data_IF_186566256864
#
_entry.id   IF_186566256864
#
_cell.length_a   1.000
_cell.length_b   1.000
_cell.length_c   1.000
_cell.angle_alpha   90.00
_cell.angle_beta   90.00
_cell.angle_gamma   90.00
#
_symmetry.space_group_name_H-M   'P 1'
#
loop_
_entity.id
_entity.type
_entity.pdbx_description
1 polymer ?
#
# COMPACT_ATOMS: atom_id res chain seq x y z
N UNK A 1 18.37 -8.71 1.95
CA UNK A 1 19.40 -8.25 1.03
C UNK A 1 19.10 -8.03 -0.09
N UNK A 2 19.88 -7.34 -1.30
CA UNK A 2 19.42 -7.30 -2.34
C UNK A 2 20.49 -6.71 -3.38
N UNK A 3 20.71 -6.80 -4.60
CA UNK A 3 21.82 -6.75 -5.31
C UNK A 3 21.48 -6.23 -6.82
N UNK A 4 21.85 -5.59 -8.00
CA UNK A 4 22.01 -5.49 -9.17
C UNK A 4 23.54 -5.79 -9.60
N UNK A 5 23.49 -7.12 -10.66
CA UNK A 5 24.72 -7.48 -11.34
C UNK A 5 24.45 -6.64 -12.69
N UNK A 6 25.16 -5.62 -13.30
CA UNK A 6 25.60 -5.19 -14.84
C UNK A 6 26.26 -5.89 -15.51
N UNK A 7 25.50 -6.42 -17.01
CA UNK A 7 27.09 -7.26 -17.63
C UNK A 7 26.63 -6.16 -19.14
N UNK A 8 27.80 -6.61 -19.99
CA UNK A 8 27.55 -6.22 -21.43
C UNK A 8 27.51 -4.45 -21.56
N UNK A 9 28.39 -3.57 -21.02
CA UNK A 9 28.31 -2.51 -20.96
C UNK A 9 26.95 -1.60 -20.54
N UNK A 10 26.04 -2.31 -19.48
CA UNK A 10 24.93 -2.03 -19.24
C UNK A 10 23.45 -1.98 -20.63
N UNK A 11 23.87 -3.14 -21.08
CA UNK A 11 22.62 -3.89 -21.76
C UNK A 11 22.15 -4.59 -21.16
N UNK A 12 22.56 -5.76 -19.82
CA UNK A 12 21.89 -6.76 -19.54
C UNK A 12 22.44 -6.53 -17.93
N UNK A 13 21.17 -6.83 -17.44
CA UNK A 13 20.79 -6.47 -16.01
C UNK A 13 20.23 -7.66 -15.28
N UNK A 14 20.80 -8.35 -14.20
CA UNK A 14 20.51 -9.28 -12.81
C UNK A 14 19.97 -8.73 -12.00
N UNK A 15 18.66 -8.71 -11.84
CA UNK A 15 18.61 -7.85 -10.08
C UNK A 15 17.95 -8.97 -9.76
N UNK A 16 18.25 -8.99 -7.88
CA UNK A 16 17.59 -9.79 -7.23
C UNK A 16 17.63 -9.00 -5.49
N UNK A 17 16.35 -9.52 -4.54
CA UNK A 17 16.16 -8.93 -3.03
C UNK A 17 15.86 -10.24 -2.59
N UNK A 18 15.66 -10.26 -1.68
CA UNK A 18 15.23 -11.22 -0.63
C UNK A 18 14.89 -10.54 0.74
N UNK A 19 13.90 -10.79 1.61
CA UNK A 19 13.46 -9.87 3.05
C UNK A 19 12.95 -10.89 3.43
N UNK A 20 13.23 -11.18 5.34
CA UNK A 20 12.25 -11.67 5.87
C UNK A 20 12.21 -10.51 6.97
N UNK A 21 10.46 -10.53 7.21
CA UNK A 21 10.05 -9.24 8.03
C UNK A 21 8.95 -9.90 8.94
N UNK A 22 9.17 -9.20 9.98
CA UNK A 22 7.95 -9.60 11.05
C UNK A 22 7.75 -8.29 11.69
N UNK A 23 6.39 -7.70 11.31
CA UNK A 23 5.65 -6.73 11.51
C UNK A 23 3.94 -6.65 12.34
N UNK A 24 3.78 -5.94 13.63
CA UNK A 24 2.36 -5.53 13.72
C UNK A 24 1.56 -4.76 12.81
N UNK A 25 0.59 -5.16 11.96
CA UNK A 25 -0.42 -4.30 11.14
C UNK A 25 -2.05 -4.74 11.72
N UNK A 26 -2.61 -4.11 10.68
CA UNK A 26 -4.02 -4.11 10.60
C UNK A 26 -4.52 -3.95 9.59
N UNK A 27 -6.12 -4.83 9.43
CA UNK A 27 -6.62 -5.52 8.65
C UNK A 27 -8.24 -4.70 8.71
N UNK A 28 -8.39 -3.91 7.44
CA UNK A 28 -9.33 -3.51 7.32
C UNK A 28 -10.64 -4.18 6.23
N UNK A 29 -10.31 -5.48 5.75
CA UNK A 29 -11.17 -5.72 5.11
C UNK A 29 -10.46 -5.16 3.34
N UNK A 30 -11.33 -5.74 2.36
CA UNK A 30 -11.04 -5.30 1.16
C UNK A 30 -12.39 -4.79 0.38
N UNK A 31 -11.71 -3.29 -0.35
CA UNK A 31 -13.12 -3.05 -1.05
C UNK A 31 -12.65 -1.34 -0.32
N UNK A 32 -12.90 -0.04 -1.36
CA UNK A 32 -13.21 1.17 -0.55
C UNK A 32 -14.04 1.21 0.72
N UNK A 33 -15.37 0.76 0.59
CA UNK A 33 -16.49 0.42 1.83
C UNK A 33 -15.47 -0.09 3.23
N UNK A 34 -15.03 -1.05 2.92
CA UNK A 34 -14.32 -1.49 4.19
C UNK A 34 -13.43 -0.55 4.97
N UNK A 35 -12.56 -0.15 4.29
CA UNK A 35 -11.32 0.84 4.79
C UNK A 35 -12.09 1.99 4.68
N UNK A 36 -13.60 2.71 4.39
CA UNK A 36 -14.24 3.77 4.49
C UNK A 36 -14.85 3.49 5.66
N UNK A 37 -15.52 2.33 6.18
CA UNK A 37 -15.99 2.35 7.48
C UNK A 37 -14.91 2.13 8.72
N UNK A 38 -13.68 1.59 8.32
CA UNK A 38 -12.80 2.09 9.46
C UNK A 38 -12.83 0.96 10.66
N UNK A 39 -13.46 -0.06 10.46
CA UNK A 39 -13.31 -1.58 11.34
C UNK A 39 -11.80 -1.84 10.88
N UNK A 40 -11.36 -2.11 12.00
CA UNK A 40 -10.03 -3.12 12.45
C UNK A 40 -9.56 -4.09 13.04
N UNK A 41 -9.14 -4.96 12.42
CA UNK A 41 -8.20 -5.83 13.38
C UNK A 41 -6.35 -6.21 13.27
N UNK A 42 -6.18 -6.51 14.44
CA UNK A 42 -4.66 -6.41 14.56
C UNK A 42 -4.33 -7.79 13.86
N UNK A 43 -3.13 -7.46 13.31
CA UNK A 43 -2.56 -8.50 13.09
C UNK A 43 -1.35 -8.57 13.13
N UNK A 44 -0.49 -10.16 13.39
CA UNK A 44 1.20 -9.89 13.33
C UNK A 44 1.19 -10.70 12.36
N UNK A 45 2.16 -9.81 11.51
CA UNK A 45 2.36 -10.58 9.74
C UNK A 45 3.97 -11.28 9.94
N UNK A 46 4.60 -12.47 9.43
CA UNK A 46 4.82 -12.97 8.96
C UNK A 46 5.39 -13.02 7.59
N UNK A 47 5.90 -12.76 6.97
CA UNK A 47 6.98 -12.66 5.48
C UNK A 47 8.39 -12.70 5.12
N UNK A 48 8.14 -13.34 4.18
CA UNK A 48 9.37 -14.32 3.54
C UNK A 48 9.35 -13.79 2.02
N UNK A 49 9.90 -12.86 1.49
CA UNK A 49 9.66 -12.58 0.24
C UNK A 49 11.61 -12.58 -0.60
N UNK A 50 11.30 -13.99 -1.82
CA UNK A 50 12.16 -13.65 -2.72
C UNK A 50 12.02 -13.37 -3.68
N UNK A 51 12.45 -12.25 -4.86
CA UNK A 51 12.52 -11.76 -6.40
C UNK A 51 14.23 -12.13 -6.87
N UNK A 52 13.55 -12.21 -7.93
CA UNK A 52 14.74 -12.19 -8.96
C UNK A 52 13.87 -11.75 -10.39
N UNK A 53 14.88 -10.69 -11.29
CA UNK A 53 14.58 -10.13 -12.31
C UNK A 53 15.76 -10.34 -13.35
N UNK A 54 15.66 -10.85 -15.00
CA UNK A 54 16.39 -10.31 -15.56
C UNK A 54 16.01 -9.78 -16.26
N UNK A 55 17.04 -8.52 -17.20
CA UNK A 55 16.23 -7.89 -18.09
C UNK A 55 17.39 -7.65 -19.50
N UNK A 56 17.49 -7.44 -21.00
CA UNK A 56 18.41 -7.05 -21.84
C UNK A 56 17.74 -5.79 -22.56
N UNK A 57 18.79 -4.95 -23.01
CA UNK A 57 18.31 -4.08 -23.74
C UNK A 57 18.25 -4.49 -25.07
N UNK A 58 16.99 -3.36 -25.74
CA UNK A 58 16.48 -4.24 -26.95
C UNK A 58 17.44 -2.48 -28.25
N UNK A 59 16.70 -1.52 -27.45
CA UNK A 59 17.36 -0.40 -28.11
C UNK A 59 17.36 0.59 -26.82
N UNK A 60 18.71 1.44 -26.80
CA UNK A 60 18.86 2.20 -26.04
C UNK A 60 19.03 2.10 -24.83
N UNK A 61 18.08 2.78 -24.42
CA UNK A 61 17.43 2.77 -22.84
C UNK A 61 15.99 2.21 -22.76
N UNK A 62 15.57 1.71 -23.85
CA UNK A 62 14.42 0.40 -24.02
C UNK A 62 14.96 -1.03 -23.43
N UNK A 63 14.19 -2.05 -22.33
CA UNK A 63 14.57 -2.49 -22.14
C UNK A 63 13.52 -3.49 -21.67
N UNK A 64 14.09 -5.08 -22.16
CA UNK A 64 13.09 -6.37 -21.89
C UNK A 64 13.37 -7.30 -20.99
N UNK A 65 12.29 -7.98 -20.14
CA UNK A 65 13.25 -9.33 -18.46
C UNK A 65 11.60 -10.27 -18.56
N UNK A 66 12.55 -10.76 -17.67
CA UNK A 66 11.87 -11.52 -17.00
C UNK A 66 11.94 -11.92 -15.98
N UNK A 67 10.83 -11.64 -15.04
CA UNK A 67 11.06 -11.85 -13.22
C UNK A 67 10.29 -13.38 -13.09
N UNK A 68 11.06 -13.68 -11.77
CA UNK A 68 10.24 -14.77 -10.83
C UNK A 68 10.42 -14.38 -9.47
N UNK A 69 9.14 -15.02 -8.44
CA UNK A 69 8.99 -14.78 -7.20
C UNK A 69 8.77 -15.60 -6.65
N UNK A 70 9.26 -15.35 -5.10
CA UNK A 70 8.59 -16.79 -3.97
C UNK A 70 7.98 -15.31 -2.83
N UNK A 71 6.89 -15.78 -2.46
CA UNK A 71 6.11 -14.63 -1.33
C UNK A 71 5.37 -15.39 -0.29
N UNK A 72 6.17 -15.66 0.98
CA UNK A 72 4.90 -16.34 2.05
C UNK A 72 4.79 -15.55 2.59
N UNK A 73 3.89 -15.64 3.41
CA UNK A 73 3.12 -14.81 4.56
C UNK A 73 2.34 -15.32 5.41
N UNK A 74 2.32 -15.37 6.38
CA UNK A 74 1.79 -15.85 7.79
C UNK A 74 1.12 -14.97 8.65
N UNK A 75 -0.05 -15.06 8.94
CA UNK A 75 -0.70 -13.88 10.08
C UNK A 75 -1.46 -14.53 11.20
N UNK A 76 -0.77 -13.91 12.42
CA UNK A 76 -1.49 -14.93 13.75
C UNK A 76 -2.59 -13.27 13.78
N UNK A 77 -3.55 -14.01 14.58
CA UNK A 77 -4.39 -12.81 14.60
C UNK A 77 -5.14 -13.16 15.72
N UNK A 78 -5.90 -12.75 16.09
CA UNK A 78 -7.44 -12.54 17.75
C UNK A 78 -8.64 -12.03 17.55
N UNK A 79 -9.13 -12.96 17.56
CA UNK A 79 -10.86 -12.19 17.45
C UNK A 79 -11.42 -11.62 18.75
N UNK A 80 -11.65 -10.40 18.68
CA UNK A 80 -12.34 -9.54 19.79
C UNK A 80 -13.11 -10.33 20.77
N UNK A 81 -13.89 -11.14 20.03
CA UNK A 81 -15.31 -12.05 20.67
C UNK A 81 -16.38 -10.38 20.85
N UNK A 82 -16.57 -9.50 20.54
CA UNK A 82 -17.36 -8.16 20.20
C UNK A 82 -18.73 -8.68 20.27
N UNK A 83 -19.06 -9.58 19.61
CA UNK A 83 -20.74 -9.73 19.13
C UNK A 83 -20.74 -10.68 20.61
N UNK A 84 -20.08 -11.65 21.23
CA UNK A 84 -20.73 -12.42 22.43
C UNK A 84 -20.58 -11.34 23.57
N UNK A 85 -19.90 -10.15 23.24
CA UNK A 85 -19.48 -9.25 24.61
C UNK A 85 -20.86 -8.16 24.40
N UNK A 86 -20.93 -7.43 23.23
CA UNK A 86 -22.50 -6.69 23.02
C UNK A 86 -23.51 -7.34 23.67
N UNK A 87 -24.08 -9.07 22.90
CA UNK A 87 -25.16 -9.57 23.10
C UNK A 87 -25.03 -10.22 24.82
N UNK A 88 -24.15 -9.96 25.81
CA UNK A 88 -23.94 -10.12 26.88
C UNK A 88 -24.22 -8.58 27.58
N UNK A 89 -24.05 -7.60 27.20
CA UNK A 89 -24.23 -6.33 27.62
C UNK A 89 -25.92 -6.45 27.55
N UNK A 90 -26.54 -6.68 26.59
CA UNK A 90 -27.86 -6.40 25.89
C UNK A 90 -28.74 -7.06 26.96
N UNK A 91 -27.92 -8.38 27.48
CA UNK A 91 -28.90 -9.25 28.33
C UNK A 91 -29.24 -8.35 29.29
N UNK A 92 -27.57 -7.63 30.15
CA UNK A 92 -27.87 -7.55 31.46
C UNK A 92 -28.70 -5.92 31.43
N UNK A 93 -28.45 -5.07 30.46
CA UNK A 93 -29.76 -4.16 30.12
C UNK A 93 -30.88 -4.63 30.07
N UNK A 94 -31.34 -5.60 29.62
CA UNK A 94 -32.15 -5.87 29.32
C UNK A 94 -33.01 -6.26 30.33
N UNK A 95 -32.12 -6.82 31.89
CA UNK A 95 -32.33 -7.64 33.23
C UNK A 95 -32.46 -5.79 33.71
N UNK A 96 -32.03 -5.43 33.16
CA UNK A 96 -32.28 -3.82 33.93
C UNK A 96 -30.81 -3.42 34.96
N UNK A 97 -29.81 -3.99 34.49
CA UNK A 97 -28.48 -3.28 35.08
C UNK A 97 -27.76 -1.47 34.13
N UNK A 98 -27.61 -1.28 34.87
CA UNK A 98 -27.10 -0.10 33.96
C UNK A 98 -26.18 -0.13 33.04
N UNK A 99 -26.26 0.43 31.44
CA UNK A 99 -24.85 0.42 30.81
C UNK A 99 -23.66 0.51 31.06
N UNK A 100 -22.80 -0.33 30.50
CA UNK A 100 -21.65 0.15 30.94
C UNK A 100 -20.76 1.41 30.69
N UNK A 101 -19.55 1.96 31.61
CA UNK A 101 -19.00 2.81 31.43
C UNK A 101 -18.24 3.17 30.39
N UNK A 102 -17.41 4.26 30.32
CA UNK A 102 -16.21 4.71 28.78
C UNK A 102 -16.82 4.03 27.86
N UNK A 103 -15.74 3.42 26.87
CA UNK A 103 -15.65 3.53 25.90
C UNK A 103 -16.77 2.14 25.15
N UNK A 104 -17.53 0.83 26.11
CA UNK A 104 -17.77 0.25 26.06
C UNK A 104 -19.21 0.15 25.93
N UNK A 105 -19.91 1.15 26.88
CA UNK A 105 -21.24 1.59 27.01
C UNK A 105 -21.11 2.62 25.82
N UNK A 106 -20.46 3.75 25.69
CA UNK A 106 -20.42 4.30 23.92
C UNK A 106 -20.55 3.50 22.64
N UNK A 107 -19.68 2.46 22.66
CA UNK A 107 -20.24 0.93 21.43
C UNK A 107 -21.49 0.74 21.67
N UNK A 108 -22.21 0.17 22.72
CA UNK A 108 -23.44 -0.31 22.73
C UNK A 108 -24.15 0.87 22.57
N UNK A 109 -24.19 1.71 22.85
CA UNK A 109 -25.60 2.83 22.64
C UNK A 109 -25.53 2.74 21.40
N UNK A 110 -24.03 2.96 20.70
CA UNK A 110 -24.13 3.45 19.23
C UNK A 110 -24.33 1.89 18.04
N UNK A 111 -24.31 0.78 18.50
CA UNK A 111 -24.95 -0.54 18.23
C UNK A 111 -26.43 -0.36 18.28
N UNK A 112 -27.03 0.11 19.39
CA UNK A 112 -28.46 0.44 19.64
C UNK A 112 -28.99 1.28 18.60
N UNK A 113 -28.38 2.41 18.27
CA UNK A 113 -28.57 3.50 17.02
C UNK A 113 -28.31 3.13 15.56
N UNK A 114 -27.69 1.39 15.35
CA UNK A 114 -27.20 1.14 14.16
C UNK A 114 -26.29 1.73 13.88
N UNK A 115 -25.21 2.47 14.29
CA UNK A 115 -23.87 3.28 13.99
C UNK A 115 -22.70 2.26 14.31
N UNK A 116 -23.31 1.10 14.71
CA UNK A 116 -21.55 0.41 15.20
C UNK A 116 -22.08 -1.15 14.91
N UNK A 117 -21.40 -1.87 13.90
CA UNK A 117 -21.81 -3.21 14.12
C UNK A 117 -20.84 -3.95 14.34
N UNK A 118 -20.52 -4.84 15.99
CA UNK A 118 -19.95 -5.58 16.22
C UNK A 118 -19.49 -6.99 15.80
N UNK A 119 -20.40 -7.18 14.29
CA UNK A 119 -19.63 -8.31 14.06
C UNK A 119 -18.90 -7.64 12.57
N UNK A 120 -18.60 -6.52 12.29
CA UNK A 120 -17.66 -6.23 11.78
C UNK A 120 -16.10 -5.52 12.33
N UNK A 121 -16.14 -6.05 13.55
CA UNK A 121 -15.05 -5.60 14.13
C UNK A 121 -13.81 -6.65 14.18
N UNK A 122 -13.70 -8.14 13.63
CA UNK A 122 -13.08 -8.97 13.17
C UNK A 122 -12.98 -8.84 11.76
N UNK A 123 -12.45 -8.20 10.83
CA UNK A 123 -12.68 -7.77 9.65
C UNK A 123 -11.95 -9.35 8.86
N UNK A 124 -10.64 -9.35 9.64
CA UNK A 124 -10.23 -10.46 9.03
C UNK A 124 -10.14 -11.56 8.94
N UNK A 125 -11.23 -11.95 10.26
CA UNK A 125 -11.45 -13.43 10.52
C UNK A 125 -13.05 -13.43 9.56
N UNK A 126 -13.74 -12.40 9.42
CA UNK A 126 -14.72 -12.39 8.28
C UNK A 126 -14.14 -12.61 6.99
N UNK A 127 -13.15 -11.74 6.88
CA UNK A 127 -12.48 -12.33 5.16
C UNK A 127 -12.09 -13.80 4.82
N UNK A 128 -11.31 -14.38 5.90
CA UNK A 128 -10.56 -15.69 5.78
C UNK A 128 -12.10 -16.84 6.10
N UNK A 129 -12.89 -16.21 6.99
CA UNK A 129 -13.94 -17.27 6.77
C UNK A 129 -14.94 -17.27 5.25
N UNK A 130 -15.16 -16.11 4.88
CA UNK A 130 -16.39 -15.74 3.81
C UNK A 130 -15.53 -16.07 2.35
N UNK A 131 -13.92 -15.94 2.25
CA UNK A 131 -13.24 -15.98 1.00
C UNK A 131 -12.63 -17.54 1.08
N UNK A 132 -13.11 -18.33 1.89
CA UNK A 132 -12.23 -19.39 2.31
C UNK A 132 -10.94 -19.23 2.26
N UNK A 133 -10.08 -18.41 2.14
CA UNK A 133 -8.67 -18.04 2.21
C UNK A 133 -7.60 -18.57 3.40
N UNK A 134 -6.13 -18.57 3.33
CA UNK A 134 -5.82 -19.03 4.06
C UNK A 134 -4.54 -18.19 5.04
N UNK A 135 -4.74 -17.63 6.29
CA UNK A 135 -4.22 -16.94 7.20
C UNK A 135 -2.50 -17.32 6.72
N UNK A 136 -2.09 -18.51 6.27
CA UNK A 136 -0.99 -18.55 5.92
C UNK A 136 -0.67 -18.66 4.06
N UNK A 137 -0.38 -17.71 3.39
CA UNK A 137 -0.15 -17.92 2.08
C UNK A 137 1.38 -18.02 1.57
N UNK A 138 1.01 -18.90 0.16
CA UNK A 138 2.37 -18.96 -0.46
C UNK A 138 2.09 -18.52 -2.15
N UNK A 139 3.05 -17.93 -2.28
CA UNK A 139 2.99 -17.78 -3.81
C UNK A 139 4.35 -17.64 -4.52
N UNK A 140 4.04 -17.75 -5.21
CA UNK A 140 5.61 -18.12 -6.89
C UNK A 140 4.74 -17.79 -7.73
N UNK A 141 5.79 -16.53 -8.52
CA UNK A 141 5.21 -16.18 -9.66
C UNK A 141 6.15 -16.33 -10.88
N UNK A 142 5.56 -16.24 -11.77
CA UNK A 142 6.31 -15.94 -13.69
C UNK A 142 6.04 -14.51 -13.98
N UNK A 143 6.89 -13.77 -14.21
CA UNK A 143 6.44 -12.71 -14.99
C UNK A 143 7.28 -12.27 -15.89
N UNK A 144 6.55 -10.82 -17.01
CA UNK A 144 7.46 -10.23 -17.90
C UNK A 144 7.46 -9.01 -18.01
N UNK A 145 8.02 -7.70 -18.11
CA UNK A 145 8.26 -6.65 -18.00
C UNK A 145 9.18 -5.74 -19.38
N UNK A 146 8.57 -4.99 -19.34
CA UNK A 146 9.07 -3.55 -20.83
C UNK A 146 9.10 -2.30 -19.59
N UNK A 147 10.59 -1.93 -19.65
CA UNK A 147 11.05 -0.56 -18.89
C UNK A 147 11.66 -0.13 -20.11
N UNK A 148 11.50 1.30 -19.58
CA UNK A 148 11.88 2.70 -20.34
C UNK A 148 12.71 3.52 -19.39
N UNK A 149 13.93 3.64 -18.95
CA UNK A 149 14.76 4.69 -17.83
C UNK A 149 15.41 5.65 -18.60
N UNK A 150 15.56 7.05 -18.63
CA UNK A 150 15.95 7.83 -19.07
C UNK A 150 16.17 9.20 -17.85
N UNK A 151 16.24 8.48 -16.92
CA UNK A 151 16.26 9.23 -14.92
C UNK A 151 18.03 9.34 -15.50
N UNK A 152 18.43 10.61 -14.97
CA UNK A 152 19.60 11.22 -14.68
C UNK A 152 20.51 10.45 -13.55
N UNK A 153 19.52 10.12 -12.86
CA UNK A 153 20.17 9.38 -11.11
C UNK A 153 19.02 8.57 -10.69
N UNK A 154 18.84 6.89 -10.20
CA UNK A 154 17.69 6.12 -10.15
C UNK A 154 16.91 6.79 -8.67
N UNK A 155 18.08 7.26 -7.63
CA UNK A 155 17.34 7.42 -6.02
C UNK A 155 16.92 8.66 -6.15
N UNK A 156 17.69 9.91 -6.89
CA UNK A 156 17.14 11.19 -6.67
C UNK A 156 17.01 11.82 -8.19
N UNK A 157 15.87 11.60 -8.67
CA UNK A 157 15.67 12.22 -10.45
C UNK A 157 15.99 13.47 -10.14
N UNK A 158 16.35 14.50 -11.42
CA UNK A 158 16.14 15.69 -11.49
C UNK A 158 15.70 15.77 -12.65
N UNK A 159 15.47 15.01 -13.81
CA UNK A 159 15.44 14.89 -14.84
C UNK A 159 14.95 13.83 -15.60
N UNK A 160 14.27 13.55 -16.58
CA UNK A 160 13.93 11.49 -17.08
C UNK A 160 12.74 11.43 -17.08
N UNK A 161 12.36 9.99 -18.17
CA UNK A 161 11.43 9.32 -17.86
C UNK A 161 11.63 8.27 -16.81
N UNK A 162 10.76 7.65 -15.85
CA UNK A 162 11.15 6.27 -16.07
C UNK A 162 9.78 5.31 -16.56
N UNK A 163 9.51 4.36 -17.10
CA UNK A 163 8.30 3.86 -17.00
C UNK A 163 8.57 1.99 -17.17
N UNK A 164 7.41 1.46 -16.39
CA UNK A 164 8.12 -0.04 -16.39
C UNK A 164 6.18 -0.40 -16.37
N UNK A 165 5.84 -1.66 -17.04
CA UNK A 165 5.04 -2.61 -17.07
C UNK A 165 5.84 -3.72 -17.27
N UNK A 166 5.19 -3.95 -16.08
CA UNK A 166 5.06 -5.98 -15.45
C UNK A 166 3.98 -6.88 -15.56
N UNK A 167 3.99 -7.64 -15.84
CA UNK A 167 2.28 -8.44 -15.92
C UNK A 167 3.05 -10.03 -15.30
N UNK A 168 2.51 -9.96 -14.42
CA UNK A 168 3.01 -11.41 -13.29
C UNK A 168 1.93 -12.27 -13.73
N UNK A 169 2.35 -13.77 -13.49
CA UNK A 169 1.06 -15.09 -13.51
C UNK A 169 1.59 -15.32 -12.29
N UNK A 170 0.61 -16.31 -11.62
CA UNK A 170 0.58 -17.22 -10.32
C UNK A 170 -0.14 -18.42 -10.58
N UNK A 171 0.64 -18.88 -10.59
CA UNK A 171 -0.29 -20.54 -11.35
C UNK A 171 -0.18 -21.50 -10.64
N UNK A 172 -1.23 -22.11 -10.12
CA UNK A 172 -1.57 -23.06 -9.00
C UNK A 172 -0.69 -24.01 -9.16
N UNK A 173 0.21 -24.46 -10.06
CA UNK A 173 0.98 -25.66 -10.57
C UNK A 173 2.29 -25.54 -9.49
N UNK A 174 2.83 -24.35 -9.78
CA UNK A 174 3.54 -23.71 -8.43
C UNK A 174 3.87 -23.29 -6.83
N UNK A 175 2.47 -24.37 -6.67
CA UNK A 175 2.65 -24.23 -5.00
C UNK A 175 1.55 -23.22 -4.52
N UNK A 176 1.19 -22.22 -5.59
CA UNK A 176 0.17 -21.09 -5.07
C UNK A 176 -1.30 -21.32 -4.31
N UNK A 177 -1.29 -20.78 -3.01
CA UNK A 177 -2.01 -21.36 -1.90
C UNK A 177 -3.81 -21.10 -2.55
N UNK A 178 -3.61 -19.91 -3.68
CA UNK A 178 -5.00 -19.85 -3.82
C UNK A 178 -4.85 -20.46 -5.61
N UNK A 179 -6.07 -20.13 -6.09
CA UNK A 179 -6.33 -20.46 -7.65
C UNK A 179 -5.31 -19.64 -8.52
N UNK A 180 -5.03 -19.58 -9.66
CA UNK A 180 -4.47 -18.87 -10.64
C UNK A 180 -4.82 -17.67 -10.67
N UNK A 181 -4.28 -16.66 -10.49
CA UNK A 181 -4.44 -15.77 -10.53
C UNK A 181 -3.09 -14.46 -11.09
N UNK A 182 -3.73 -13.28 -12.19
CA UNK A 182 -2.41 -12.68 -12.93
C UNK A 182 -2.27 -11.04 -12.15
N UNK A 183 -1.19 -10.57 -12.33
CA UNK A 183 -0.91 -9.15 -11.53
C UNK A 183 -0.40 -8.43 -12.87
N UNK A 184 -0.91 -7.08 -13.24
CA UNK A 184 -0.46 -6.17 -14.00
C UNK A 184 0.10 -4.79 -13.17
N UNK A 185 1.17 -3.96 -12.90
CA UNK A 185 1.72 -3.31 -12.90
C UNK A 185 2.31 -2.51 -13.60
N UNK A 186 1.82 -0.53 -13.55
CA UNK A 186 2.56 0.06 -14.45
C UNK A 186 3.11 1.22 -13.36
N UNK A 187 3.94 2.10 -13.84
CA UNK A 187 4.53 2.86 -12.82
C UNK A 187 4.76 3.86 -14.09
N UNK A 188 4.96 4.93 -13.85
CA UNK A 188 5.38 5.91 -14.88
C UNK A 188 5.66 7.34 -13.69
N UNK A 189 6.99 8.00 -13.95
CA UNK A 189 7.76 8.70 -13.40
C UNK A 189 8.05 9.71 -14.52
N UNK A 190 8.23 10.71 -14.05
CA UNK A 190 8.12 11.89 -14.76
C UNK A 190 9.40 13.10 -14.02
N UNK A 191 10.46 13.73 -14.36
CA UNK A 191 10.99 14.79 -13.79
C UNK A 191 11.46 15.66 -14.61
N UNK A 192 11.24 16.69 -14.46
CA UNK A 192 11.84 18.23 -14.86
C UNK A 192 12.18 19.07 -14.01
N UNK A 193 13.35 20.23 -14.26
CA UNK A 193 14.25 20.80 -13.74
C UNK A 193 13.43 22.02 -14.30
N UNK A 194 13.24 22.77 -13.19
CA UNK A 194 12.27 24.13 -13.47
C UNK A 194 12.75 25.24 -13.53
N UNK A 195 13.44 25.97 -12.24
CA UNK A 195 14.44 26.87 -12.51
C UNK A 195 15.85 26.00 -11.49
N UNK A 196 16.66 27.10 -10.78
CA UNK A 196 17.43 26.26 -9.85
C UNK A 196 17.44 25.71 -8.95
N UNK A 197 17.76 24.61 -8.57
CA UNK A 197 17.21 23.91 -7.03
C UNK A 197 15.69 23.74 -7.37
N UNK A 198 14.66 24.00 -8.45
CA UNK A 198 13.52 23.25 -8.06
C UNK A 198 13.36 22.15 -9.18
N UNK A 199 12.63 20.83 -9.01
CA UNK A 199 12.46 19.84 -9.26
C UNK A 199 10.86 19.42 -9.38
N UNK A 200 10.01 19.50 -10.71
CA UNK A 200 8.80 18.99 -10.47
C UNK A 200 9.28 17.47 -10.71
N UNK A 201 8.18 16.91 -10.01
CA UNK A 201 8.12 15.27 -10.56
C UNK A 201 6.80 15.11 -10.49
N UNK A 202 6.51 13.84 -11.02
CA UNK A 202 5.09 13.41 -11.03
C UNK A 202 5.05 11.88 -11.36
N UNK A 203 4.40 11.32 -11.00
CA UNK A 203 4.34 10.20 -10.35
C UNK A 203 3.04 9.18 -10.87
N UNK A 204 2.89 8.31 -11.28
CA UNK A 204 1.12 7.84 -11.77
C UNK A 204 1.55 5.85 -11.46
N UNK A 205 1.01 5.29 -10.81
CA UNK A 205 1.05 4.06 -10.59
C UNK A 205 -0.47 3.20 -10.63
N UNK A 206 -0.18 2.09 -10.81
CA UNK A 206 -1.55 1.36 -11.58
C UNK A 206 -0.87 -0.22 -11.01
N UNK A 207 -1.73 -0.86 -9.78
CA UNK A 207 -2.07 -2.48 -9.68
C UNK A 207 -3.37 -3.20 -10.10
N UNK A 208 -3.46 -3.89 -10.81
CA UNK A 208 -4.59 -4.73 -11.29
C UNK A 208 -4.29 -5.90 -10.91
N UNK A 209 -4.91 -6.65 -10.31
CA UNK A 209 -5.07 -7.96 -9.87
C UNK A 209 -6.60 -8.39 -10.73
N UNK A 210 -6.47 -9.99 -11.48
CA UNK A 210 -7.13 -10.58 -12.30
C UNK A 210 -6.97 -12.13 -11.63
N UNK A 211 -8.60 -12.68 -10.91
CA UNK A 211 -8.66 -13.77 -10.68
C UNK A 211 -8.90 -13.70 -8.90
N UNK A 212 -8.88 -14.51 -8.02
CA UNK A 212 -8.71 -14.46 -6.89
C UNK A 212 -7.22 -14.45 -5.84
N UNK A 213 -6.70 -13.18 -5.46
CA UNK A 213 -5.28 -13.20 -4.93
C UNK A 213 -5.54 -13.73 -3.15
N UNK A 214 -4.81 -14.25 -2.77
CA UNK A 214 -4.37 -14.34 -1.44
C UNK A 214 -4.45 -13.17 -0.78
N UNK A 215 -4.79 -13.21 0.52
CA UNK A 215 -5.75 -11.72 1.50
C UNK A 215 -4.24 -10.73 1.55
N UNK A 216 -3.29 -11.12 0.90
CA UNK A 216 -1.92 -10.57 1.26
C UNK A 216 -1.50 -9.59 -0.06
N UNK A 217 -1.93 -10.23 -1.23
CA UNK A 217 -1.73 -9.98 -2.27
C UNK A 217 -2.23 -8.82 -3.40
N UNK A 218 -3.53 -8.53 -2.44
CA UNK A 218 -4.19 -6.75 -3.22
C UNK A 218 -3.30 -5.66 -3.23
N UNK A 219 -4.02 -5.32 -4.68
CA UNK A 219 -3.28 -4.06 -4.24
C UNK A 219 -3.77 -3.03 -3.19
N UNK A 220 -2.54 -2.12 -2.32
CA UNK A 220 -2.54 -1.46 -1.15
C UNK A 220 -2.57 -0.24 -1.48
N UNK A 221 -2.82 0.93 -0.96
CA UNK A 221 -3.17 2.15 -1.01
C UNK A 221 -2.43 2.74 0.46
N UNK A 222 -1.50 3.69 0.05
CA UNK A 222 -0.77 4.38 1.08
C UNK A 222 0.38 3.87 1.49
N UNK A 223 1.03 4.58 2.36
CA UNK A 223 2.72 4.32 2.87
C UNK A 223 3.51 5.34 2.58
N UNK A 224 4.88 4.95 2.58
CA UNK A 224 5.96 6.22 2.36
C UNK A 224 5.82 6.49 0.80
N UNK A 225 6.05 5.97 0.27
CA UNK A 225 6.29 6.43 -0.91
C UNK A 225 4.74 7.41 -1.82
N UNK A 226 3.48 6.47 -1.82
CA UNK A 226 2.55 6.98 -2.77
C UNK A 226 1.09 7.10 -1.43
N UNK A 227 0.11 7.99 -1.84
CA UNK A 227 -0.69 8.28 -0.98
C UNK A 227 -0.32 8.77 0.36
N UNK A 228 0.69 9.27 0.92
CA UNK A 228 1.45 10.05 2.56
C UNK A 228 0.23 10.34 3.12
N UNK A 229 0.34 9.82 4.22
CA UNK A 229 -0.71 10.03 5.25
C UNK A 229 -1.73 9.27 5.52
N UNK A 230 -2.19 8.15 4.65
CA UNK A 230 -3.03 6.81 4.63
C UNK A 230 -2.26 5.93 5.48
N UNK A 231 -3.11 4.97 6.74
CA UNK A 231 -2.22 3.59 6.67
C UNK A 231 -2.51 2.47 5.18
N UNK A 232 -0.86 2.03 4.75
CA UNK A 232 -0.88 1.55 4.15
C UNK A 232 -1.85 0.00 4.05
N UNK A 233 -2.41 -0.18 3.19
CA UNK A 233 -3.98 -1.25 2.95
C UNK A 233 -4.53 -1.02 3.90
N UNK A 234 -5.15 0.21 4.69
CA UNK A 234 -6.73 0.64 5.10
C UNK A 234 -7.39 0.52 3.42
N UNK A 235 -7.16 0.94 2.57
CA UNK A 235 -7.87 0.89 1.58
C UNK A 235 -6.94 -0.29 0.61
N UNK A 236 -7.68 -1.28 0.25
CA UNK A 236 -7.23 -2.22 -0.76
C UNK A 236 -8.29 -3.33 -1.49
N UNK A 237 -7.63 -3.28 -3.02
CA UNK A 237 -8.84 -4.39 -3.74
C UNK A 237 -7.94 -4.64 -5.04
N UNK A 238 -8.61 -5.50 -5.83
CA UNK A 238 -8.08 -6.02 -6.97
C UNK A 238 -7.21 -5.28 -7.93
N UNK A 239 -8.21 -3.67 -7.85
CA UNK A 239 -7.53 -2.47 -8.44
C UNK A 239 -7.20 -1.04 -7.91
N UNK A 240 -5.78 -0.72 -8.21
CA UNK A 240 -5.59 0.44 -7.70
C UNK A 240 -4.77 1.15 -9.12
N UNK A 241 -5.48 2.90 -8.54
CA UNK A 241 -4.14 3.74 -9.48
C UNK A 241 -4.49 5.13 -8.65
N UNK A 242 -3.25 5.11 -8.23
CA UNK A 242 -2.60 6.52 -7.61
C UNK A 242 -1.63 7.37 -8.47
N UNK A 243 -2.02 8.21 -8.18
CA UNK A 243 -1.15 9.58 -8.61
C UNK A 243 -0.92 10.77 -8.23
N UNK A 244 0.68 11.22 -8.11
CA UNK A 244 1.03 12.57 -7.74
C UNK A 244 2.06 13.23 -8.07
N UNK A 245 2.05 14.90 -7.76
CA UNK A 245 2.84 15.44 -8.32
C UNK A 245 3.54 15.96 -7.06
N UNK A 246 4.46 16.27 -7.23
CA UNK A 246 5.58 17.00 -6.25
C UNK A 246 6.59 17.93 -6.51
N UNK A 247 6.61 19.05 -5.75
CA UNK A 247 7.73 19.92 -6.06
C UNK A 247 8.55 19.70 -4.96
N UNK A 248 10.22 19.78 -5.51
CA UNK A 248 10.90 19.69 -4.85
C UNK A 248 12.00 21.23 -4.86
N UNK A 249 12.33 21.58 -3.97
CA UNK A 249 13.26 22.87 -3.74
C UNK A 249 14.22 22.78 -3.06
N UNK A 250 15.27 22.86 -3.39
CA UNK A 250 16.97 22.68 -2.80
C UNK A 250 16.63 24.46 -2.74
N UNK A 251 16.92 24.25 -1.18
CA UNK A 251 16.84 25.93 -0.30
C UNK A 251 18.62 25.86 -0.16
N UNK A 252 19.11 25.38 0.61
CA UNK A 252 20.47 26.13 1.31
C UNK A 252 21.58 24.30 1.04
N UNK A 253 22.77 24.59 0.25
CA UNK A 253 23.75 23.78 0.73
C UNK A 253 23.07 21.71 0.62
N UNK A 254 23.01 21.78 1.26
CA UNK A 254 22.17 20.04 2.00
C UNK A 254 20.66 19.88 1.84
N UNK A 255 19.91 21.23 2.12
CA UNK A 255 18.78 21.31 2.81
C UNK A 255 18.16 21.75 1.19
N UNK A 256 16.89 21.05 1.46
CA UNK A 256 15.53 21.43 0.46
C UNK A 256 13.95 20.78 1.75
N UNK A 257 13.33 21.52 1.21
CA UNK A 257 11.80 21.31 1.08
C UNK A 257 10.88 20.99 -0.40
N UNK A 258 10.10 19.95 0.18
CA UNK A 258 9.39 19.40 -1.11
C UNK A 258 7.55 19.64 -0.60
N UNK A 259 6.89 19.64 -1.47
CA UNK A 259 5.36 19.80 -1.09
C UNK A 259 4.57 18.62 -2.14
N UNK A 260 3.89 18.37 -2.13
CA UNK A 260 3.16 17.15 -2.90
C UNK A 260 1.17 17.24 -2.93
N UNK A 261 0.79 16.61 -4.06
CA UNK A 261 -0.68 16.52 -3.60
C UNK A 261 -0.20 15.07 -4.83
N UNK A 262 -1.33 14.42 -3.95
CA UNK A 262 -1.78 13.32 -4.78
C UNK A 262 -3.12 12.26 -4.31
N UNK A 263 -3.54 11.77 -5.67
CA UNK A 263 -5.30 11.35 -5.65
C UNK A 263 -4.78 9.30 -6.18
N UNK A 264 -5.57 8.84 -5.52
CA UNK A 264 -5.79 7.56 -5.84
C UNK A 264 -7.52 6.93 -5.52
N UNK A 265 -7.14 5.91 -5.95
CA UNK A 265 -8.50 5.25 -5.69
C UNK A 265 -8.58 3.60 -6.01
N UNK A 266 -8.97 2.58 -4.93
CA UNK A 266 -9.20 1.21 -5.09
C UNK A 266 -10.48 0.88 -5.64
N UNK A 267 -10.83 -0.23 -6.68
CA UNK A 267 -12.03 -0.65 -6.96
C UNK A 267 -11.64 -2.04 -7.38
N UNK A 268 -12.83 -2.88 -7.48
CA UNK A 268 -12.86 -4.01 -7.77
C UNK A 268 -13.86 -5.43 -6.87
N UNK A 269 -13.69 -5.28 -5.75
CA UNK A 269 -14.62 -5.89 -4.93
C UNK A 269 -16.08 -4.67 -5.11
N UNK A 270 -16.04 -3.68 -4.69
CA UNK A 270 -16.59 -1.99 -4.96
C UNK A 270 -16.73 -1.69 -6.06
N UNK A 271 -17.72 -1.15 -7.17
CA UNK A 271 -17.61 -0.83 -8.18
C UNK A 271 -17.01 0.74 -8.35
N UNK A 272 -16.49 0.76 -9.40
CA UNK A 272 -15.24 2.39 -9.64
C UNK A 272 -16.52 3.17 -9.57
N UNK A 273 -16.02 4.28 -8.33
CA UNK A 273 -16.61 5.38 -8.22
C UNK A 273 -16.21 7.25 -8.33
N UNK A 274 -16.06 8.00 -8.99
CA UNK A 274 -15.17 9.17 -9.07
C UNK A 274 -15.45 9.58 -7.41
N UNK A 275 -16.53 9.28 -6.65
CA UNK A 275 -17.09 9.83 -5.46
C UNK A 275 -16.00 9.12 -4.29
N UNK A 276 -15.34 8.38 -4.94
CA UNK A 276 -14.51 6.68 -3.74
C UNK A 276 -12.74 7.80 -4.04
N UNK A 277 -12.66 8.75 -4.43
CA UNK A 277 -11.03 9.37 -4.96
C UNK A 277 -10.74 9.70 -3.71
N UNK A 278 -10.03 9.49 -3.30
CA UNK A 278 -8.78 9.75 -2.08
C UNK A 278 -8.23 10.55 -2.21
N UNK A 279 -7.44 12.07 -1.39
CA UNK A 279 -6.37 12.66 -1.45
C UNK A 279 -5.81 12.38 -0.77
N UNK A 280 -4.50 12.43 -0.85
CA UNK A 280 -3.26 13.21 -0.11
C UNK A 280 -2.69 14.48 -0.48
N UNK A 281 -2.28 15.10 0.38
CA UNK A 281 -1.15 16.28 0.32
C UNK A 281 -0.32 16.28 1.33
N UNK A 282 0.93 17.27 1.68
CA UNK A 282 1.97 17.20 1.95
C UNK A 282 2.91 17.91 2.35
N UNK A 283 4.05 17.99 2.70
CA UNK A 283 5.41 18.54 3.21
C UNK A 283 6.45 18.06 3.44
N UNK A 284 7.43 18.14 3.44
CA UNK A 284 8.65 17.40 3.74
C UNK A 284 10.01 18.09 3.66
N UNK A 285 11.04 17.94 4.33
CA UNK A 285 12.35 18.39 4.56
C UNK A 285 13.24 17.00 4.43
N UNK A 286 14.25 17.55 3.40
CA UNK A 286 15.10 16.95 2.85
C UNK A 286 16.42 17.22 3.03
N UNK A 287 17.35 16.21 3.50
CA UNK A 287 18.79 16.65 3.69
C UNK A 287 19.72 15.30 3.04
N UNK A 288 20.23 16.10 1.95
CA UNK A 288 21.59 15.34 1.39
C UNK A 288 22.31 15.11 2.09
N UNK A 289 22.83 13.43 2.75
CA UNK A 289 23.93 13.35 3.80
C UNK A 289 25.20 12.70 2.52
N UNK A 290 24.81 12.74 1.73
CA UNK A 290 25.74 11.91 0.72
C UNK A 290 25.55 12.42 -0.70
N UNK A 291 26.47 12.76 -1.81
CA UNK A 291 25.99 12.93 -3.09
C UNK A 291 24.29 12.10 -3.98
N UNK A 292 23.44 12.86 -3.77
CA UNK A 292 22.05 12.25 -4.32
C UNK A 292 21.54 11.68 -3.32
N UNK A 293 21.75 11.18 -2.09
CA UNK A 293 21.12 10.51 -1.27
C UNK A 293 20.42 11.33 -0.35
N UNK A 294 19.52 11.54 0.01
CA UNK A 294 18.64 12.17 0.90
C UNK A 294 18.09 11.63 2.22
N UNK A 295 18.07 11.88 3.50
CA UNK A 295 17.37 11.92 4.37
C UNK A 295 16.00 12.60 4.45
N UNK A 296 14.76 12.12 4.30
CA UNK A 296 13.69 12.43 4.51
C UNK A 296 12.62 12.84 5.48
N UNK A 297 12.13 13.67 5.77
CA UNK A 297 10.84 13.94 6.93
C UNK A 297 9.80 14.31 6.22
N UNK A 298 8.98 13.56 5.73
CA UNK A 298 7.73 14.00 5.37
C UNK A 298 6.47 14.31 6.32
N UNK A 299 5.19 15.21 6.68
CA UNK A 299 4.26 15.00 7.02
C UNK A 299 2.98 15.01 6.15
N UNK A 300 1.96 14.45 5.85
CA UNK A 300 1.53 13.84 5.23
C UNK A 300 -0.22 13.72 5.74
N UNK A 301 -1.24 14.28 4.66
CA UNK A 301 -2.39 14.02 5.56
C UNK A 301 -3.27 13.76 4.00
N UNK A 302 -3.99 12.48 4.54
CA UNK A 302 -5.15 12.01 4.10
C UNK A 302 -6.62 12.60 4.10
N UNK A 303 -7.45 12.69 3.23
CA UNK A 303 -9.14 13.40 3.39
C UNK A 303 -9.63 12.27 3.55
N UNK A 304 -10.40 11.69 4.17
CA UNK A 304 -11.18 10.73 4.03
C UNK A 304 -13.17 11.43 3.69
N UNK A 305 -13.76 10.42 2.94
CA UNK A 305 -15.06 10.92 2.63
C UNK A 305 -15.65 10.73 3.54
N UNK A 306 -15.74 9.48 4.23
CA UNK A 306 -17.12 9.49 5.63
C UNK A 306 -16.75 8.35 6.25
N UNK A 307 -16.56 9.27 7.81
CA UNK A 307 -16.56 8.14 9.23
C UNK A 307 -17.50 8.35 10.34
N UNK A 308 -18.36 7.20 10.27
CA UNK A 308 -19.37 6.97 11.25
C UNK A 308 -18.74 6.48 12.72
N UNK A 309 -17.51 6.19 13.12
CA UNK A 309 -17.15 5.68 14.08
C UNK A 309 -16.41 6.88 15.19
N UNK A 310 -16.69 6.39 16.28
CA UNK A 310 -16.09 7.91 17.16
C UNK A 310 -14.67 7.56 17.03
N UNK A 311 -14.08 6.54 17.25
CA UNK A 311 -12.46 6.64 17.07
C UNK A 311 -11.72 6.49 16.00
N UNK A 312 -12.71 6.67 14.35
CA UNK A 312 -11.90 7.28 13.62
C UNK A 312 -12.23 8.34 13.27
N UNK A 313 -10.63 9.18 12.72
CA UNK A 313 -10.69 10.27 12.11
C UNK A 313 -10.89 10.72 11.27
N UNK A 314 -11.88 11.73 11.18
CA UNK A 314 -12.21 12.20 9.51
C UNK A 314 -10.94 12.44 8.44
N UNK A 315 -10.11 12.81 9.07
CA UNK A 315 -8.23 12.87 8.48
C UNK A 315 -7.27 11.56 9.36
N UNK A 316 -6.54 11.56 8.03
CA UNK A 316 -5.55 10.41 8.39
C UNK A 316 -4.52 11.42 8.24
N UNK A 317 -3.37 11.29 9.49
CA UNK A 317 -1.94 11.73 9.38
C UNK A 317 -1.19 10.87 9.71
N UNK A 318 0.36 11.07 9.19
CA UNK A 318 1.46 10.52 9.27
C UNK A 318 2.75 11.34 8.91
N UNK A 319 3.72 11.05 9.82
CA UNK A 319 4.86 11.27 10.11
C UNK A 319 5.69 10.29 9.37
N UNK A 320 6.80 10.31 8.68
CA UNK A 320 7.63 9.42 7.73
C UNK A 320 9.13 10.28 8.10
N UNK A 321 9.65 8.70 7.87
CA UNK A 321 11.11 8.99 7.76
C UNK A 321 11.61 8.25 7.79
N UNK A 322 12.39 8.49 6.61
CA UNK A 322 13.00 7.45 5.43
C UNK A 322 14.37 7.97 4.59
N UNK A 323 15.09 6.90 4.59
CA UNK A 323 16.02 7.32 3.29
C UNK A 323 16.56 7.60 1.91
N UNK A 324 15.33 7.95 1.56
CA UNK A 324 15.37 7.83 -0.28
C UNK A 324 13.89 8.84 -0.33
N UNK A 325 14.46 9.11 -1.70
CA UNK A 325 13.20 10.02 -2.22
C UNK A 325 11.72 8.85 -2.29
N UNK A 326 10.37 9.75 -2.38
CA UNK A 326 9.50 8.91 -3.04
C UNK A 326 9.24 8.03 -3.88
N UNK A 327 9.74 8.76 -5.06
CA UNK A 327 9.59 8.09 -6.24
C UNK A 327 10.83 8.47 -7.37
#
# INVERSE_FOLDING_TARGET
FSGDNIFNHNKQRLSYAGAFVYFPGAFYGVGYNAGAEGYAQELTTTMGIFRISYCTALAGRFYIGVSGGIDYTGAKYKDTGMVAYMNNVKADVDAGKPVPGGRMGELYTLWQEGRYDPAKQDPFSNYITESGDNPNAFNTSLGLFAQYDTRDVTFNASRGIFIKAEAKWYPEWLGNTRRNFGRFTLTFDFYRKLWKGAIFAYDLYADFTAGTPSWHMYAKMGGMERMRGYYEGRYRDKRLVETQIELRQKIYRRHGVVAWIGGGQVWGTDKFRWDNTLYSFGCGYRFEFKNRMNIRLDYGLGVYANQNLPWDRKRSSAFLFTASEAF
#
